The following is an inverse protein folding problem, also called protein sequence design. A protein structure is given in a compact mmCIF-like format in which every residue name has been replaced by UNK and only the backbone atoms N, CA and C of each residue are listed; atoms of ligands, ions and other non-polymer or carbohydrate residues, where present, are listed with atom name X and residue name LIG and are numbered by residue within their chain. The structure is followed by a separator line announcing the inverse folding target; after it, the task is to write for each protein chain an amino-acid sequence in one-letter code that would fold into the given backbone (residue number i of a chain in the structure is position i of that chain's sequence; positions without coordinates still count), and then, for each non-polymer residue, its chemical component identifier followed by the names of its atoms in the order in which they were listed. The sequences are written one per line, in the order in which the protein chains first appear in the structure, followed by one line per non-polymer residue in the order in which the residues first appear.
data_IF_575283840541
#
_entry.id   IF_575283840541
#
_cell.length_a   1.000
_cell.length_b   1.000
_cell.length_c   1.000
_cell.angle_alpha   90.00
_cell.angle_beta   90.00
_cell.angle_gamma   90.00
#
_symmetry.space_group_name_H-M   'P 1'
#
loop_
_entity.id
_entity.type
_entity.pdbx_description
1 polymer ?
#
# COMPACT_ATOMS: atom_id res chain seq x y z
N UNK A 1 20.60 -20.26 -13.62
CA UNK A 1 20.79 -20.00 -12.32
C UNK A 1 20.70 -18.67 -12.19
N UNK A 2 19.59 -18.81 -10.66
CA UNK A 2 18.86 -17.15 -10.77
C UNK A 2 19.95 -16.36 -9.85
N UNK A 3 20.15 -15.16 -9.90
CA UNK A 3 21.16 -14.08 -9.35
C UNK A 3 20.84 -14.11 -7.74
N UNK A 4 21.71 -14.08 -6.81
CA UNK A 4 20.85 -14.27 -5.45
C UNK A 4 20.43 -12.80 -5.30
N UNK A 5 21.27 -11.08 -5.93
CA UNK A 5 20.84 -9.97 -5.50
C UNK A 5 19.02 -10.07 -6.00
N UNK A 6 18.34 -10.43 -6.92
CA UNK A 6 17.42 -10.58 -7.18
C UNK A 6 16.33 -10.83 -6.16
N UNK A 7 16.75 -11.79 -5.86
CA UNK A 7 15.84 -12.25 -4.48
C UNK A 7 15.60 -11.49 -3.35
N UNK A 8 17.02 -10.99 -2.78
CA UNK A 8 16.98 -9.99 -1.87
C UNK A 8 16.13 -8.58 -2.28
N UNK A 9 16.24 -8.52 -3.29
CA UNK A 9 15.42 -7.16 -3.91
C UNK A 9 13.75 -7.59 -4.34
N UNK A 10 13.81 -8.72 -4.33
CA UNK A 10 12.12 -9.26 -4.37
C UNK A 10 11.64 -9.35 -3.23
N UNK A 11 12.50 -9.34 -2.36
CA UNK A 11 12.19 -9.77 -0.81
C UNK A 11 11.52 -8.66 -0.12
N UNK A 12 12.79 -7.28 -0.24
CA UNK A 12 12.35 -6.51 0.50
C UNK A 12 11.17 -5.41 -0.35
N UNK A 13 10.91 -5.46 -1.95
CA UNK A 13 9.18 -5.08 -2.24
C UNK A 13 8.05 -5.92 -2.21
N UNK A 14 8.76 -7.18 -1.46
CA UNK A 14 7.31 -7.59 -0.92
C UNK A 14 7.13 -7.39 0.28
N UNK A 15 7.59 -6.80 1.53
CA UNK A 15 7.46 -6.39 2.74
C UNK A 15 7.20 -5.37 2.63
N UNK A 16 7.91 -4.64 1.94
CA UNK A 16 7.36 -2.91 1.81
C UNK A 16 5.84 -2.88 1.25
N UNK A 17 5.59 -3.39 0.38
CA UNK A 17 3.92 -3.76 -0.51
C UNK A 17 3.10 -4.27 0.39
N UNK A 18 3.31 -5.40 1.72
CA UNK A 18 2.50 -6.16 2.65
C UNK A 18 2.39 -4.65 3.35
N UNK A 19 3.55 -3.81 3.91
CA UNK A 19 3.39 -2.73 4.96
C UNK A 19 1.87 -1.53 4.08
N UNK A 20 2.56 -1.46 3.02
CA UNK A 20 1.92 -0.07 2.53
C UNK A 20 0.02 -0.70 2.06
N UNK A 21 0.02 -2.08 2.18
CA UNK A 21 -1.51 -2.85 2.22
C UNK A 21 -2.19 -2.50 3.23
N UNK A 22 -1.56 -2.63 4.62
CA UNK A 22 -2.05 -2.57 5.60
C UNK A 22 -2.39 -0.84 5.97
N UNK A 23 -1.27 -0.04 5.19
CA UNK A 23 -1.50 1.27 5.67
C UNK A 23 -2.56 2.05 5.08
N UNK A 24 -2.96 1.67 3.48
CA UNK A 24 -4.12 1.96 3.13
C UNK A 24 -5.20 1.18 3.32
N UNK A 25 -5.54 0.62 4.12
CA UNK A 25 -6.47 -0.33 4.73
C UNK A 25 -7.01 0.54 6.06
N UNK A 26 -5.83 0.80 6.92
CA UNK A 26 -5.81 1.50 8.10
C UNK A 26 -6.17 3.28 7.87
N UNK A 27 -5.96 3.71 6.81
CA UNK A 27 -6.55 4.68 5.88
C UNK A 27 -7.80 4.93 5.83
N UNK A 28 -7.95 3.79 4.98
CA UNK A 28 -9.87 3.98 4.13
C UNK A 28 -10.38 3.85 5.49
N UNK A 29 -10.04 2.98 6.81
CA UNK A 29 -11.02 2.47 7.44
C UNK A 29 -11.10 4.00 8.33
N UNK A 30 -10.60 4.52 8.70
CA UNK A 30 -10.17 5.99 9.69
C UNK A 30 -10.66 7.02 9.27
N UNK A 31 -11.38 6.84 7.40
CA UNK A 31 -12.04 7.93 7.04
C UNK A 31 -12.78 7.30 5.79
N UNK A 32 -13.57 6.64 5.98
CA UNK A 32 -14.12 6.12 4.49
C UNK A 32 -14.40 6.87 3.36
N UNK A 33 -14.56 7.98 3.70
CA UNK A 33 -15.38 8.94 2.61
C UNK A 33 -13.64 9.28 1.54
N UNK A 34 -12.73 9.23 1.81
CA UNK A 34 -11.47 10.05 1.76
C UNK A 34 -11.27 8.75 -0.43
N UNK A 35 -11.42 9.66 -1.32
CA UNK A 35 -10.74 9.26 -2.48
C UNK A 35 -9.26 9.02 -2.20
N UNK A 36 -9.35 8.11 -3.35
CA UNK A 36 -8.05 7.40 -3.84
C UNK A 36 -6.99 8.71 -4.10
N UNK A 37 -7.38 9.77 -4.51
CA UNK A 37 -6.04 10.46 -4.86
C UNK A 37 -5.71 11.37 -3.20
N UNK A 38 -6.56 11.55 -2.29
CA UNK A 38 -6.33 11.83 -1.16
C UNK A 38 -5.70 10.80 -0.05
N UNK A 39 -6.12 9.76 -0.11
CA UNK A 39 -5.00 8.90 0.51
C UNK A 39 -3.63 8.62 -0.04
N UNK A 40 -3.42 8.32 -1.19
CA UNK A 40 -2.61 8.87 -2.03
C UNK A 40 -1.67 10.25 -1.05
N UNK A 41 -2.38 11.54 -1.11
CA UNK A 41 -1.65 13.11 -0.88
C UNK A 41 -1.06 12.67 1.01
N UNK A 42 -2.04 11.64 1.59
CA UNK A 42 -1.45 11.24 2.79
C UNK A 42 -0.30 10.27 3.00
N UNK A 43 -0.26 9.32 2.08
CA UNK A 43 1.00 8.69 1.63
C UNK A 43 2.49 9.45 1.17
N UNK A 44 2.29 10.61 0.75
CA UNK A 44 3.17 10.97 0.47
C UNK A 44 3.35 12.01 1.62
N UNK A 45 2.18 12.98 2.21
CA UNK A 45 2.68 13.47 3.62
C UNK A 45 3.33 12.45 4.62
N UNK A 46 3.24 11.46 4.90
CA UNK A 46 3.93 10.26 5.47
C UNK A 46 5.48 9.95 5.06
N UNK A 47 5.88 10.43 4.13
CA UNK A 47 7.15 10.45 3.81
C UNK A 47 7.14 8.66 2.57
N UNK A 48 5.63 7.96 2.90
CA UNK A 48 5.79 6.27 1.84
C UNK A 48 6.17 6.86 0.40
N UNK A 49 7.00 6.45 0.11
CA UNK A 49 7.58 6.12 -1.38
C UNK A 49 6.33 4.64 -2.34
N UNK A 50 6.17 5.14 -3.53
CA UNK A 50 5.88 4.54 -4.13
C UNK A 50 6.47 3.08 -4.27
N UNK A 51 6.05 1.73 -4.28
CA UNK A 51 6.53 0.43 -4.87
C UNK A 51 7.57 0.55 -5.95
N UNK A 52 7.70 1.27 -6.81
CA UNK A 52 8.77 1.44 -7.80
C UNK A 52 9.30 2.57 -7.52
N UNK A 53 9.60 3.55 -5.97
CA UNK A 53 10.71 4.28 -6.09
C UNK A 53 10.33 6.17 -6.44
N UNK A 54 8.82 5.86 -6.85
CA UNK A 54 8.65 6.92 -7.01
C UNK A 54 7.59 7.62 -5.61
N UNK A 55 7.92 9.55 -6.14
CA UNK A 55 7.17 10.24 -4.67
C UNK A 55 5.86 10.53 -4.65
N UNK A 56 5.13 10.45 -6.34
CA UNK A 56 4.09 11.03 -6.33
C UNK A 56 2.90 9.35 -6.27
N UNK A 57 2.13 9.07 -5.51
CA UNK A 57 1.44 8.54 -5.58
C UNK A 57 -0.01 8.81 -6.73
N UNK A 58 0.13 7.65 -7.80
CA UNK A 58 -1.26 7.86 -8.48
C UNK A 58 -2.64 6.96 -8.04
N UNK A 59 -3.71 7.85 -8.28
CA UNK A 59 -5.08 7.02 -7.89
C UNK A 59 -4.87 5.33 -8.09
N UNK A 60 -4.35 4.96 -9.16
CA UNK A 60 -4.70 3.72 -9.89
C UNK A 60 -3.34 2.91 -8.90
N UNK A 61 -2.55 3.12 -8.33
CA UNK A 61 -1.75 2.85 -7.52
C UNK A 61 -2.67 2.60 -6.16
N UNK A 62 -3.02 3.26 -5.48
CA UNK A 62 -3.82 3.46 -4.26
C UNK A 62 -4.82 2.53 -4.39
N UNK A 63 -5.79 2.29 -5.03
CA UNK A 63 -6.89 1.39 -6.08
C UNK A 63 -6.21 0.36 -5.90
N UNK A 64 -5.14 0.17 -6.34
CA UNK A 64 -4.39 -1.51 -6.26
C UNK A 64 -3.86 -1.73 -5.22
N UNK A 65 -3.78 -1.50 -4.11
CA UNK A 65 -3.48 -1.78 -2.77
C UNK A 65 -4.98 -1.93 -1.89
N UNK A 66 -5.66 -0.97 -2.14
CA UNK A 66 -6.87 -1.45 -1.34
C UNK A 66 -7.70 -2.40 -1.82
N UNK A 67 -7.55 -2.81 -3.19
CA UNK A 67 -8.37 -3.82 -3.88
C UNK A 67 -7.80 -5.24 -3.19
N UNK A 68 -5.89 -5.18 -2.97
CA UNK A 68 -5.42 -5.97 -2.46
C UNK A 68 -5.39 -6.32 -0.77
N UNK A 69 -5.92 -5.06 0.13
CA UNK A 69 -6.46 -5.14 1.21
C UNK A 69 -7.96 -5.94 1.53
N UNK A 70 -9.15 -5.35 0.44
CA UNK A 70 -10.12 -6.09 0.50
C UNK A 70 -10.39 -7.84 0.55
N UNK A 71 -9.30 -8.21 -0.58
CA UNK A 71 -8.95 -9.51 -0.64
C UNK A 71 -7.79 -9.92 0.42
N UNK A 72 -7.40 -9.74 1.05
CA UNK A 72 -7.10 -9.90 2.96
C UNK A 72 -7.81 -9.54 3.84
N UNK A 73 -9.57 -8.90 3.35
CA UNK A 73 -10.27 -8.80 4.54
C UNK A 73 -9.73 -7.82 5.05
N UNK A 74 -8.93 -6.44 5.30
CA UNK A 74 -8.17 -5.77 5.80
C UNK A 74 -9.10 -4.60 6.09
N UNK A 75 -10.44 -4.64 5.35
CA UNK A 75 -11.30 -3.27 5.25
C UNK A 75 -12.48 -3.50 6.61
N UNK A 76 -12.84 -4.76 6.21
CA UNK A 76 -13.54 -5.51 7.38
C UNK A 76 -13.45 -5.87 8.50
N UNK A 77 -12.09 -5.44 9.17
CA UNK A 77 -11.60 -6.60 10.75
C UNK A 77 -12.60 -6.12 11.55
N UNK A 78 -13.83 -6.57 11.61
CA UNK A 78 -14.85 -6.37 12.81
C UNK A 78 -13.81 -6.63 14.18
N UNK A 79 -13.84 -5.60 15.07
CA UNK A 79 -13.67 -5.91 15.96
C UNK A 79 -13.86 -6.92 16.84
N UNK A 80 -12.99 -8.38 17.19
CA UNK A 80 -13.15 -9.02 17.89
C UNK A 80 -12.51 -8.60 19.55
#
# INVERSE_FOLDING_TARGET
MIEPRLLHQAASRKVSSERLVTLVAGIKRANPDLTLAQIGAQLEAMYERTPRGGARWAPSSVKSLLDRAEKLRLLDAETL
#
